data_IF_752174124735
#
_entry.id   IF_752174124735
#
_cell.length_a   1.000
_cell.length_b   1.000
_cell.length_c   1.000
_cell.angle_alpha   90.00
_cell.angle_beta   90.00
_cell.angle_gamma   90.00
#
_symmetry.space_group_name_H-M   'P 1'
#
loop_
_entity.id
_entity.type
_entity.pdbx_description
1 polymer ?
#
# COMPACT_ATOMS: atom_id res chain seq x y z
N UNK A 1 15.94 -2.47 11.71
CA UNK A 1 15.67 -3.50 12.60
C UNK A 1 14.74 -3.11 13.36
N UNK A 2 14.25 -2.14 14.29
CA UNK A 2 13.07 -1.32 14.88
C UNK A 2 11.93 -1.72 14.22
N UNK A 3 11.56 -1.73 12.47
CA UNK A 3 10.33 -1.82 12.17
C UNK A 3 9.81 -3.44 11.78
N UNK A 4 11.14 -4.74 11.83
CA UNK A 4 10.73 -5.64 11.64
C UNK A 4 10.30 -6.59 12.79
N UNK A 5 10.99 -5.81 13.62
CA UNK A 5 10.80 -6.34 15.43
C UNK A 5 8.77 -5.64 15.27
N UNK A 6 9.02 -5.02 14.77
CA UNK A 6 7.20 -4.39 15.20
C UNK A 6 6.38 -5.30 13.98
N UNK A 7 6.76 -5.44 12.74
CA UNK A 7 5.89 -6.52 12.18
C UNK A 7 6.09 -7.97 12.53
N UNK A 8 7.20 -8.59 13.15
CA UNK A 8 7.25 -9.91 13.84
C UNK A 8 6.07 -10.15 14.75
N UNK A 9 5.78 -8.78 15.40
CA UNK A 9 5.26 -8.66 17.12
C UNK A 9 3.55 -8.12 16.38
N UNK A 10 3.63 -7.93 15.50
CA UNK A 10 2.51 -7.76 14.98
C UNK A 10 1.79 -8.88 14.45
N UNK A 11 2.57 -10.15 13.68
CA UNK A 11 1.98 -11.14 12.97
C UNK A 11 1.67 -12.32 14.28
N UNK A 12 2.70 -12.17 15.09
CA UNK A 12 2.54 -13.06 16.60
C UNK A 12 1.57 -13.46 16.94
N UNK A 13 0.86 -12.64 16.95
CA UNK A 13 -0.76 -12.44 17.57
C UNK A 13 -1.79 -13.42 16.64
N UNK A 14 -1.59 -13.33 15.16
CA UNK A 14 -2.22 -14.12 14.40
C UNK A 14 -3.52 -13.41 13.85
N UNK A 15 -3.33 -11.82 13.66
CA UNK A 15 -4.71 -10.93 13.64
C UNK A 15 -5.33 -11.11 12.69
N UNK A 16 -6.22 -11.14 12.92
CA UNK A 16 -8.08 -10.90 11.73
C UNK A 16 -7.19 -9.90 10.51
N UNK A 17 -6.88 -8.93 11.08
CA UNK A 17 -6.82 -7.25 10.22
C UNK A 17 -5.49 -7.03 10.90
N UNK A 18 -4.60 -6.88 9.81
CA UNK A 18 -3.38 -6.08 10.12
C UNK A 18 -3.11 -4.82 9.24
N UNK A 19 -2.70 -3.75 10.10
CA UNK A 19 -3.10 -2.16 10.07
C UNK A 19 -1.87 -1.59 9.76
N UNK A 20 -1.16 -1.35 8.95
CA UNK A 20 0.32 -0.52 8.68
C UNK A 20 -0.02 1.04 8.25
N UNK A 21 1.05 1.44 9.03
CA UNK A 21 1.08 2.95 8.73
C UNK A 21 2.87 3.16 8.40
N UNK A 22 2.86 3.41 7.56
CA UNK A 22 3.70 4.14 6.77
C UNK A 22 4.96 3.07 6.76
N UNK A 23 4.75 1.63 6.41
CA UNK A 23 5.61 0.69 6.52
C UNK A 23 6.82 0.43 6.52
N UNK A 24 7.37 1.44 5.54
CA UNK A 24 8.66 1.09 4.97
C UNK A 24 9.17 2.29 4.33
N UNK A 25 8.46 3.58 4.85
CA UNK A 25 8.91 4.89 4.95
C UNK A 25 10.58 5.35 5.88
N UNK A 26 10.71 4.27 6.80
CA UNK A 26 11.79 4.93 7.64
C UNK A 26 13.21 4.15 6.95
N UNK A 27 13.05 3.01 6.36
CA UNK A 27 13.67 1.93 5.49
C UNK A 27 14.62 2.51 4.46
N UNK A 28 16.42 2.31 4.19
CA UNK A 28 16.60 2.78 2.95
C UNK A 28 15.76 1.13 1.75
N UNK A 29 16.07 2.24 0.22
CA UNK A 29 15.96 1.49 -0.44
C UNK A 29 15.51 -0.26 -0.72
N UNK A 30 16.43 -0.65 -0.20
CA UNK A 30 16.90 -2.51 -0.51
C UNK A 30 16.39 -2.70 0.47
N UNK A 31 16.26 -2.63 2.02
CA UNK A 31 15.60 -3.01 2.69
C UNK A 31 13.80 -2.99 2.74
N UNK A 32 13.62 -1.63 2.75
CA UNK A 32 12.25 -1.79 2.16
C UNK A 32 11.83 -2.28 0.99
N UNK A 33 12.78 -2.77 -0.01
CA UNK A 33 12.09 -3.56 -0.81
C UNK A 33 11.85 -5.47 -0.16
N UNK A 34 13.20 -5.68 0.32
CA UNK A 34 13.08 -6.94 0.53
C UNK A 34 12.27 -6.95 2.11
N UNK A 35 11.56 -6.01 2.66
CA UNK A 35 11.04 -6.17 3.40
C UNK A 35 9.53 -6.43 3.17
N UNK A 36 9.12 -5.64 1.96
CA UNK A 36 8.05 -5.47 0.93
C UNK A 36 7.92 -7.44 0.29
N UNK A 37 8.73 -7.32 -0.12
CA UNK A 37 8.62 -8.66 -0.88
C UNK A 37 8.58 -9.82 0.31
N UNK A 38 8.94 -10.14 1.52
CA UNK A 38 8.85 -10.80 2.68
C UNK A 38 7.25 -10.98 2.83
N UNK A 39 6.59 -9.91 3.42
CA UNK A 39 5.04 -9.27 3.42
C UNK A 39 4.30 -10.06 2.47
N UNK A 40 4.78 -9.86 0.86
CA UNK A 40 4.02 -10.33 0.17
C UNK A 40 3.87 -11.47 -0.04
N UNK A 41 4.85 -12.55 0.15
CA UNK A 41 5.09 -13.92 0.19
C UNK A 41 4.56 -14.34 1.17
N UNK A 42 4.45 -13.86 2.63
CA UNK A 42 3.67 -14.16 3.60
C UNK A 42 2.15 -14.22 3.35
N UNK A 43 1.86 -13.17 2.79
CA UNK A 43 0.17 -13.14 2.78
C UNK A 43 0.16 -13.53 1.36
N UNK A 44 0.93 -13.85 0.20
CA UNK A 44 0.40 -14.99 -0.68
C UNK A 44 -0.01 -16.20 -0.65
N UNK A 45 1.20 -17.01 0.53
CA UNK A 45 1.41 -18.46 0.99
C UNK A 45 0.47 -18.57 1.98
N UNK A 46 -0.47 -17.25 2.09
CA UNK A 46 -1.79 -17.81 3.51
C UNK A 46 -0.55 -18.61 4.70
N UNK A 47 0.11 -17.88 4.95
CA UNK A 47 1.53 -18.58 6.00
C UNK A 47 0.85 -17.57 7.49
N UNK A 48 -0.28 -16.84 7.48
CA UNK A 48 -0.55 -16.11 8.33
C UNK A 48 -2.27 -16.34 8.54
N UNK A 49 -2.85 -16.46 9.84
CA UNK A 49 -4.39 -16.29 10.12
C UNK A 49 -5.00 -14.70 9.53
N UNK A 50 -4.49 -13.62 8.68
CA UNK A 50 -4.73 -12.67 8.66
C UNK A 50 -5.31 -12.77 7.26
N UNK A 51 -7.18 -11.92 7.23
CA UNK A 51 -7.95 -11.65 6.39
C UNK A 51 -7.77 -10.77 5.71
N UNK A 52 -7.33 -9.54 6.27
CA UNK A 52 -7.25 -8.47 5.25
C UNK A 52 -5.69 -7.63 5.52
N UNK A 53 -5.29 -6.97 4.82
CA UNK A 53 -4.11 -5.61 5.24
C UNK A 53 -4.53 -4.62 4.83
N UNK A 54 -4.30 -3.23 5.72
CA UNK A 54 -4.78 -1.99 5.56
C UNK A 54 -3.54 -0.97 5.69
N UNK A 55 -2.98 -0.29 5.00
CA UNK A 55 -2.37 0.08 4.79
C UNK A 55 -1.95 1.97 4.17
N UNK A 56 -1.51 2.47 4.74
CA UNK A 56 -1.18 3.92 4.51
C UNK A 56 0.48 3.97 3.94
N UNK A 57 0.39 4.73 2.69
CA UNK A 57 1.57 4.76 2.05
C UNK A 57 1.24 6.29 1.60
N UNK A 58 2.58 6.82 1.33
CA UNK A 58 2.85 8.08 0.46
C UNK A 58 3.32 7.47 -0.73
N UNK A 59 4.30 6.26 -1.47
CA UNK A 59 4.80 5.36 -2.50
C UNK A 59 3.23 5.12 -2.96
N UNK A 60 2.59 5.90 -4.12
CA UNK A 60 1.66 5.14 -5.34
C UNK A 60 2.41 3.58 -5.49
N UNK A 61 3.69 3.30 -6.08
CA UNK A 61 4.30 1.89 -6.81
C UNK A 61 3.85 1.16 -5.76
N UNK A 62 4.08 1.70 -4.27
CA UNK A 62 3.67 0.31 -3.20
C UNK A 62 2.30 0.18 -3.25
N UNK A 63 1.70 1.61 -3.28
CA UNK A 63 0.33 0.71 -2.88
C UNK A 63 -0.33 0.22 -3.69
N UNK A 64 -0.06 0.40 -4.97
CA UNK A 64 -0.39 -0.26 -6.79
C UNK A 64 -0.10 -1.40 -6.54
N UNK A 65 1.27 -1.83 -6.38
CA UNK A 65 1.75 -3.41 -6.31
C UNK A 65 1.29 -4.05 -5.49
N UNK A 66 1.09 -3.92 -4.29
CA UNK A 66 0.66 -4.39 -3.05
C UNK A 66 -0.76 -4.88 -2.80
N UNK A 67 -1.70 -3.74 -3.24
CA UNK A 67 -2.95 -3.75 -2.36
C UNK A 67 -3.81 -4.29 -3.84
N UNK A 68 -5.21 -5.09 -3.81
CA UNK A 68 -6.54 -5.47 -4.21
C UNK A 68 -7.08 -3.69 -4.56
N UNK A 69 -7.50 -2.61 -3.77
CA UNK A 69 -7.98 -1.54 -3.82
C UNK A 69 -6.94 -0.84 -3.18
N UNK A 70 -6.77 0.71 -4.21
CA UNK A 70 -6.75 1.49 -3.86
C UNK A 70 -7.24 2.89 -3.49
N UNK A 71 -7.15 3.46 -2.10
CA UNK A 71 -8.26 4.62 -1.74
C UNK A 71 -7.64 5.72 -1.74
N UNK A 72 -7.87 6.61 -2.82
CA UNK A 72 -7.46 8.30 -2.20
C UNK A 72 -8.23 9.02 -1.23
N UNK A 73 -7.82 9.21 -0.16
CA UNK A 73 -7.94 10.57 0.83
C UNK A 73 -7.43 11.63 0.78
N UNK A 74 -8.41 12.53 0.66
CA UNK A 74 -8.51 14.38 0.69
C UNK A 74 -7.84 14.60 2.55
N UNK A 75 -6.98 15.21 2.50
CA UNK A 75 -5.81 15.84 3.75
C UNK A 75 -7.10 16.77 4.20
N UNK A 76 -7.80 18.00 3.28
CA UNK A 76 -8.63 18.91 3.92
C UNK A 76 -10.13 18.58 4.17
N UNK A 77 -10.85 17.48 3.90
CA UNK A 77 -12.39 17.01 3.68
C UNK A 77 -11.92 15.99 4.76
N UNK A 78 -11.55 14.61 5.12
CA UNK A 78 -11.76 13.78 5.68
C UNK A 78 -12.25 12.68 5.05
N UNK A 79 -12.42 12.54 3.42
CA UNK A 79 -13.00 12.06 2.63
C UNK A 79 -12.22 11.16 1.97
N UNK A 80 -12.83 9.90 1.09
CA UNK A 80 -12.58 9.38 0.29
C UNK A 80 -12.93 9.91 -1.02
N UNK A 81 -11.96 10.25 -1.86
CA UNK A 81 -12.23 11.16 -3.37
C UNK A 81 -12.39 9.70 -4.34
N UNK A 82 -11.62 8.64 -4.16
CA UNK A 82 -11.19 8.00 -5.49
C UNK A 82 -11.30 6.39 -5.03
N UNK A 83 -11.64 5.63 -5.76
CA UNK A 83 -11.01 4.01 -5.48
C UNK A 83 -10.52 3.55 -6.83
N UNK A 84 -9.97 3.24 -6.68
CA UNK A 84 -9.50 1.92 -7.70
C UNK A 84 -8.60 0.49 -6.90
N UNK A 85 -9.83 -0.22 -8.26
CA UNK A 85 -10.05 -1.46 -8.03
C UNK A 85 -8.46 -2.06 -8.89
N UNK A 86 -7.76 -2.89 -8.20
CA UNK A 86 -6.81 -3.80 -9.12
C UNK A 86 -6.80 -5.14 -9.61
N UNK A 87 -7.52 -5.22 -10.44
CA UNK A 87 -7.99 -6.40 -11.43
C UNK A 87 -6.83 -7.32 -11.85
N UNK A 88 -5.49 -7.29 -10.92
CA UNK A 88 -4.57 -8.08 -11.60
C UNK A 88 -4.03 -9.33 -10.53
N UNK A 89 -3.84 -10.06 -10.71
CA UNK A 89 -2.96 -10.49 -9.71
C UNK A 89 -1.77 -10.87 -9.39
N UNK A 90 -1.86 -10.75 -7.89
CA UNK A 90 -0.44 -10.25 -7.47
C UNK A 90 0.53 -10.33 -7.57
N UNK A 91 0.61 -11.78 -8.14
CA UNK A 91 2.03 -12.21 -8.68
C UNK A 91 2.28 -12.36 -10.40
N UNK A 92 1.61 -11.91 -11.15
CA UNK A 92 1.67 -11.01 -12.38
C UNK A 92 2.29 -10.06 -12.17
N UNK A 93 2.41 -9.07 -11.00
CA UNK A 93 2.11 -7.68 -11.45
C UNK A 93 4.05 -7.19 -11.23
N UNK A 94 4.23 -6.59 -12.42
CA UNK A 94 5.13 -6.14 -12.33
C UNK A 94 5.70 -4.28 -12.76
N UNK A 95 6.42 -3.74 -13.31
CA UNK A 95 6.94 -2.10 -13.38
C UNK A 95 6.14 -2.38 -14.88
N UNK A 96 6.59 -2.78 -15.51
CA UNK A 96 5.86 -3.24 -17.24
C UNK A 96 4.53 -3.14 -17.07
N UNK A 97 3.57 -3.69 -16.22
CA UNK A 97 2.09 -4.02 -16.84
C UNK A 97 1.38 -3.42 -15.26
N UNK A 98 1.76 -3.02 -14.80
CA UNK A 98 1.32 -1.95 -13.79
C UNK A 98 1.39 -0.64 -14.13
N UNK A 99 2.73 -0.47 -15.26
CA UNK A 99 2.98 1.29 -15.28
C UNK A 99 1.99 2.21 -15.40
N UNK A 100 0.61 1.35 -16.56
CA UNK A 100 -0.67 2.51 -16.82
C UNK A 100 -1.64 2.78 -15.59
N UNK A 101 -1.53 1.61 -14.26
CA UNK A 101 -2.55 1.62 -13.31
C UNK A 101 -1.79 2.63 -12.21
N UNK A 102 -0.35 2.61 -12.48
CA UNK A 102 0.72 3.57 -11.49
C UNK A 102 0.25 4.99 -11.85
N UNK A 103 0.41 5.19 -13.08
CA UNK A 103 0.43 6.82 -13.94
C UNK A 103 -1.15 7.39 -13.52
N UNK A 104 -2.37 6.37 -13.91
CA UNK A 104 -3.43 6.75 -13.69
C UNK A 104 -3.78 7.06 -12.17
N UNK A 105 -3.06 6.34 -11.01
CA UNK A 105 -3.59 6.34 -9.95
C UNK A 105 -2.70 7.67 -9.74
N UNK A 106 -1.23 7.83 -10.11
CA UNK A 106 -0.75 9.40 -10.06
C UNK A 106 -1.38 10.51 -10.35
N UNK A 107 -1.98 10.45 -11.82
CA UNK A 107 -2.75 11.48 -12.33
C UNK A 107 -4.29 11.94 -11.78
N UNK A 108 -4.74 11.04 -10.34
CA UNK A 108 -5.91 11.05 -10.01
C UNK A 108 -5.44 11.67 -8.14
N UNK A 109 -4.62 11.66 -7.99
CA UNK A 109 -3.65 11.85 -6.96
C UNK A 109 -3.63 12.74 -7.27
N UNK A 110 -2.49 13.91 -8.10
CA UNK A 110 -2.55 14.97 -8.16
C UNK A 110 -3.75 16.10 -8.73
N UNK A 111 -4.53 15.51 -9.32
CA UNK A 111 -5.74 16.15 -9.66
C UNK A 111 -6.43 16.81 -8.23
N UNK A 112 -6.61 15.99 -7.38
CA UNK A 112 -7.41 15.80 -6.09
C UNK A 112 -6.28 16.94 -5.37
N UNK A 113 -5.15 16.62 -5.42
CA UNK A 113 -4.33 17.69 -4.29
C UNK A 113 -4.44 19.14 -4.69
N UNK A 114 -4.42 19.19 -6.23
CA UNK A 114 -4.73 20.42 -7.20
C UNK A 114 -5.94 20.98 -6.48
N UNK A 115 -6.73 20.16 -6.84
CA UNK A 115 -8.46 20.92 -6.09
C UNK A 115 -8.77 21.02 -4.65
N UNK A 116 -8.11 20.47 -3.81
CA UNK A 116 -7.93 21.06 -2.46
C UNK A 116 -6.90 21.97 -2.03
N UNK A 117 -6.11 22.20 -3.02
CA UNK A 117 -5.14 23.71 -2.54
C UNK A 117 -5.99 24.65 -3.36
N UNK A 118 -7.54 25.03 -3.94
CA UNK A 118 -7.62 25.80 -4.61
C UNK A 118 -9.00 26.29 -3.75
N UNK A 119 -9.44 25.12 -3.19
CA UNK A 119 -10.79 25.35 -1.61
C UNK A 119 -10.21 25.77 -0.89
N UNK A 120 -9.26 26.21 -0.21
CA UNK A 120 -8.40 26.97 1.14
C UNK A 120 -8.07 28.17 0.54
#
# INVERSE_FOLDING_TARGET
MRQRVGFARALAVEPKVLLLDEPFSSLDIFTAQKLRMDLMNIWTNQKINTSAIVMVSHDIEEAVMMSDRVVIMDANKRQITDEIVIDRPRESRGRQNMAAIIDETSERLYKRIATSQKAS
#
